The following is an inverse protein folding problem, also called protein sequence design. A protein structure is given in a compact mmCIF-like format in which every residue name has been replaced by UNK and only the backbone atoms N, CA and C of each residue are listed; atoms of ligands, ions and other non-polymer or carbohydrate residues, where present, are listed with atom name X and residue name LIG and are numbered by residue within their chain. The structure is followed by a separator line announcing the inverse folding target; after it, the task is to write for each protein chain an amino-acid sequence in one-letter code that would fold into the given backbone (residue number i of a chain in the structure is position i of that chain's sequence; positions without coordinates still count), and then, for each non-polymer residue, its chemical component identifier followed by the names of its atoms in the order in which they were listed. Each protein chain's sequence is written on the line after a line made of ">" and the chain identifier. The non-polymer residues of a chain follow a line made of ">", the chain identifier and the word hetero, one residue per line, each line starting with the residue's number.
data_IF_863466353484
#
_entry.id   IF_863466353484
#
_cell.length_a   1.000
_cell.length_b   1.000
_cell.length_c   1.000
_cell.angle_alpha   90.00
_cell.angle_beta   90.00
_cell.angle_gamma   90.00
#
_symmetry.space_group_name_H-M   'P 1'
#
loop_
_entity.id
_entity.type
_entity.pdbx_description
1 polymer ?
#
# COMPACT_ATOMS: atom_id res chain seq x y z
N UNK A 1 -19.96 -10.67 -45.66
CA UNK A 1 -19.62 -11.77 -44.47
C UNK A 1 -19.17 -10.73 -43.18
N UNK A 2 -20.29 -11.43 -42.34
CA UNK A 2 -20.01 -10.72 -41.03
C UNK A 2 -19.29 -11.16 -40.12
N UNK A 3 -17.78 -10.32 -39.44
CA UNK A 3 -16.82 -10.98 -38.61
C UNK A 3 -17.19 -11.44 -37.26
N UNK A 4 -17.38 -12.86 -37.34
CA UNK A 4 -17.62 -13.50 -36.44
C UNK A 4 -16.69 -12.93 -35.01
N UNK A 5 -17.44 -12.66 -33.89
CA UNK A 5 -16.15 -11.98 -32.46
C UNK A 5 -15.92 -12.97 -32.33
N UNK A 6 -14.49 -12.74 -31.92
CA UNK A 6 -13.48 -13.50 -31.21
C UNK A 6 -14.23 -14.37 -30.06
N UNK A 7 -13.97 -15.43 -29.77
CA UNK A 7 -14.54 -16.54 -29.00
C UNK A 7 -13.92 -16.46 -27.80
N UNK A 8 -12.95 -15.26 -27.34
CA UNK A 8 -12.00 -15.18 -25.64
C UNK A 8 -12.84 -14.49 -25.03
N UNK A 9 -13.37 -13.49 -25.50
CA UNK A 9 -14.32 -12.33 -24.87
C UNK A 9 -14.86 -12.56 -23.84
N UNK A 10 -16.07 -13.47 -24.25
CA UNK A 10 -16.64 -13.83 -23.36
C UNK A 10 -16.47 -15.13 -22.26
N UNK A 11 -15.60 -15.87 -22.12
CA UNK A 11 -15.13 -16.72 -21.18
C UNK A 11 -14.08 -15.81 -19.89
N UNK A 12 -14.15 -14.87 -19.95
CA UNK A 12 -13.01 -14.16 -19.49
C UNK A 12 -14.17 -13.04 -18.75
N UNK A 13 -14.95 -12.49 -19.50
CA UNK A 13 -16.03 -11.72 -18.40
C UNK A 13 -16.96 -12.13 -17.43
N UNK A 14 -16.59 -13.58 -17.34
CA UNK A 14 -16.93 -14.09 -16.17
C UNK A 14 -16.32 -14.16 -15.14
N UNK A 15 -14.89 -14.43 -14.65
CA UNK A 15 -14.42 -14.12 -14.18
C UNK A 15 -14.09 -12.84 -13.44
N UNK A 16 -14.49 -12.89 -12.46
CA UNK A 16 -14.75 -11.85 -11.25
C UNK A 16 -13.39 -10.85 -11.39
N UNK A 17 -12.20 -11.35 -11.25
CA UNK A 17 -10.81 -10.71 -11.18
C UNK A 17 -10.65 -9.69 -12.49
N UNK A 18 -10.98 -10.41 -13.60
CA UNK A 18 -10.82 -9.99 -14.90
C UNK A 18 -12.11 -8.34 -14.82
N UNK A 19 -13.38 -8.87 -14.95
CA UNK A 19 -13.94 -7.57 -14.79
C UNK A 19 -14.45 -6.86 -14.22
N UNK A 20 -13.68 -6.83 -12.67
CA UNK A 20 -12.88 -5.83 -11.82
C UNK A 20 -11.90 -5.02 -12.03
N UNK A 21 -10.80 -5.77 -12.88
CA UNK A 21 -9.51 -4.79 -13.59
C UNK A 21 -10.39 -3.94 -15.16
N UNK A 22 -11.25 -4.54 -15.62
CA UNK A 22 -11.17 -4.27 -16.80
C UNK A 22 -12.61 -2.55 -16.64
N UNK A 23 -13.43 -2.98 -15.32
CA UNK A 23 -13.86 -1.81 -15.29
C UNK A 23 -13.23 -0.69 -14.52
N UNK A 24 -12.43 -1.29 -13.63
CA UNK A 24 -11.54 0.43 -13.22
C UNK A 24 -10.64 0.93 -14.40
N UNK A 25 -10.17 -0.36 -15.37
CA UNK A 25 -9.66 0.35 -16.50
C UNK A 25 -10.31 1.49 -17.17
N UNK A 26 -12.08 1.14 -17.42
CA UNK A 26 -12.80 1.63 -18.26
C UNK A 26 -12.74 3.26 -17.75
N UNK A 27 -12.87 2.95 -16.42
CA UNK A 27 -13.34 4.38 -15.71
C UNK A 27 -12.06 5.78 -15.49
N UNK A 28 -10.57 4.75 -15.75
CA UNK A 28 -9.74 5.17 -15.08
C UNK A 28 -8.77 6.00 -16.48
N UNK A 29 -8.81 5.06 -17.86
CA UNK A 29 -8.03 5.27 -18.79
C UNK A 29 -8.26 6.96 -19.60
N UNK A 30 -9.34 7.58 -19.81
CA UNK A 30 -9.50 8.86 -20.02
C UNK A 30 -8.95 10.06 -19.55
N UNK A 31 -8.60 9.56 -18.32
CA UNK A 31 -8.53 10.41 -17.13
C UNK A 31 -6.76 10.48 -17.11
N UNK A 32 -6.28 9.01 -17.24
CA UNK A 32 -4.93 8.53 -17.86
C UNK A 32 -4.58 9.16 -19.03
N UNK A 33 -4.85 9.26 -19.87
CA UNK A 33 -4.79 9.62 -21.06
C UNK A 33 -4.41 11.54 -20.78
N UNK A 34 -5.07 12.01 -20.38
CA UNK A 34 -5.56 13.79 -20.11
C UNK A 34 -4.08 13.94 -19.61
N UNK A 35 -4.16 13.41 -18.50
CA UNK A 35 -3.15 13.28 -16.95
C UNK A 35 -1.75 13.24 -18.18
N UNK A 36 -1.29 12.43 -19.29
CA UNK A 36 0.12 12.16 -19.87
C UNK A 36 -0.07 13.17 -20.93
N UNK A 37 -1.29 13.86 -21.75
CA UNK A 37 -1.68 14.79 -22.55
C UNK A 37 -0.78 16.57 -21.84
N UNK A 38 -1.29 16.64 -20.54
CA UNK A 38 -1.03 17.42 -19.81
C UNK A 38 0.42 17.56 -19.36
N UNK A 39 1.36 16.63 -19.14
CA UNK A 39 2.34 16.28 -19.04
C UNK A 39 3.53 16.23 -20.32
N UNK A 40 2.84 16.13 -21.42
CA UNK A 40 3.22 16.32 -22.26
C UNK A 40 3.65 17.36 -22.73
N UNK A 41 1.96 18.42 -22.99
CA UNK A 41 2.03 20.01 -23.08
C UNK A 41 3.18 20.57 -22.58
N UNK A 42 3.04 20.66 -21.00
CA UNK A 42 4.40 20.78 -19.92
C UNK A 42 5.45 21.03 -20.18
N UNK A 43 5.87 19.56 -20.84
CA UNK A 43 7.26 20.00 -20.75
C UNK A 43 7.97 20.39 -22.41
N UNK A 44 6.83 20.06 -23.50
CA UNK A 44 6.76 20.67 -24.70
C UNK A 44 7.15 22.72 -24.41
N UNK A 45 6.10 22.99 -23.23
CA UNK A 45 6.08 24.54 -23.17
C UNK A 45 6.95 24.96 -22.83
N UNK A 46 7.31 24.23 -21.18
CA UNK A 46 8.22 24.89 -20.31
C UNK A 46 9.90 24.44 -20.53
N UNK A 47 10.00 23.10 -21.63
CA UNK A 47 11.64 22.69 -21.53
C UNK A 47 11.78 22.75 -23.17
N UNK A 48 10.79 22.90 -23.95
CA UNK A 48 11.36 22.20 -25.21
C UNK A 48 10.90 21.07 -25.62
N UNK A 49 10.84 20.13 -24.76
CA UNK A 49 10.76 18.59 -25.39
C UNK A 49 8.94 18.03 -25.87
N UNK A 50 8.90 18.24 -27.46
CA UNK A 50 7.81 17.94 -27.84
C UNK A 50 7.02 16.69 -27.85
N UNK A 51 8.18 16.04 -27.50
CA UNK A 51 7.50 14.34 -27.26
C UNK A 51 8.39 14.12 -26.25
N UNK A 52 7.45 12.90 -25.22
CA UNK A 52 8.23 12.41 -24.04
C UNK A 52 8.68 11.47 -24.54
N UNK A 53 9.55 10.09 -24.16
CA UNK A 53 9.18 9.36 -23.35
C UNK A 53 9.59 8.43 -22.48
N UNK A 54 9.68 7.26 -22.55
CA UNK A 54 9.41 6.83 -21.34
C UNK A 54 10.07 7.11 -20.01
N UNK A 55 11.38 7.68 -20.18
CA UNK A 55 12.19 7.83 -19.11
C UNK A 55 11.82 9.42 -18.82
N UNK A 56 10.97 10.28 -19.66
CA UNK A 56 10.49 11.29 -19.31
C UNK A 56 9.94 11.60 -18.20
N UNK A 57 9.09 10.54 -18.38
CA UNK A 57 7.92 10.74 -17.71
C UNK A 57 7.95 10.90 -15.89
N UNK A 58 8.69 10.48 -15.31
CA UNK A 58 9.07 11.09 -13.75
C UNK A 58 9.92 11.72 -13.73
N UNK A 59 10.10 12.56 -14.62
CA UNK A 59 11.79 13.65 -14.79
C UNK A 59 10.42 14.86 -15.07
N UNK A 60 9.80 14.97 -15.54
CA UNK A 60 8.63 16.37 -15.73
C UNK A 60 7.50 16.41 -15.08
N UNK A 61 7.39 14.47 -14.50
CA UNK A 61 6.47 14.52 -13.43
C UNK A 61 5.73 15.20 -12.50
N UNK A 62 8.02 14.85 -11.59
CA UNK A 62 7.95 15.58 -10.35
C UNK A 62 8.18 17.11 -10.86
N UNK A 63 8.73 18.05 -12.18
CA UNK A 63 8.49 19.25 -11.78
C UNK A 63 7.18 19.88 -12.33
N UNK A 64 6.09 19.54 -12.85
CA UNK A 64 4.96 19.43 -12.61
C UNK A 64 4.39 19.59 -11.34
N UNK A 65 4.70 18.50 -10.99
CA UNK A 65 3.99 18.27 -9.59
C UNK A 65 4.68 19.73 -8.61
N UNK A 66 5.70 19.86 -8.31
CA UNK A 66 6.55 20.67 -7.85
C UNK A 66 6.29 22.08 -8.17
N UNK A 67 5.72 22.60 -9.35
CA UNK A 67 5.46 23.87 -10.13
C UNK A 67 4.05 23.57 -9.47
N UNK A 68 2.86 23.09 -9.56
CA UNK A 68 1.84 22.98 -9.22
C UNK A 68 1.47 23.02 -7.37
N UNK A 69 2.21 22.31 -6.93
CA UNK A 69 1.42 22.39 -5.52
C UNK A 69 2.87 23.22 -4.86
N UNK A 70 3.76 23.41 -4.79
CA UNK A 70 4.85 23.84 -4.04
C UNK A 70 5.49 22.78 -3.09
N UNK A 71 5.25 21.73 -3.55
CA UNK A 71 4.92 20.53 -2.02
C UNK A 71 6.74 19.80 -2.96
N UNK A 72 7.71 20.01 -2.38
CA UNK A 72 8.85 19.54 -2.65
C UNK A 72 8.98 18.30 -1.29
N UNK A 73 9.39 17.34 -1.61
CA UNK A 73 10.18 16.03 -0.75
C UNK A 73 10.60 16.26 0.05
N UNK A 74 11.79 17.01 -0.05
CA UNK A 74 13.48 17.69 0.64
C UNK A 74 12.31 18.60 1.41
N UNK A 75 11.65 19.07 1.13
CA UNK A 75 11.33 20.35 1.67
C UNK A 75 10.53 19.91 3.12
N UNK A 76 9.72 18.89 3.03
CA UNK A 76 8.96 18.23 4.04
C UNK A 76 9.13 17.48 5.50
N UNK A 77 10.76 16.77 5.06
CA UNK A 77 11.59 16.02 5.85
C UNK A 77 11.69 16.75 6.75
N UNK A 78 12.36 18.01 7.31
CA UNK A 78 12.15 18.72 8.31
C UNK A 78 10.80 18.29 9.76
N UNK A 79 9.59 17.96 8.76
CA UNK A 79 8.34 17.99 9.27
C UNK A 79 7.95 16.72 10.18
N UNK A 80 8.74 15.56 9.61
CA UNK A 80 8.84 13.64 10.09
C UNK A 80 9.74 13.45 10.77
N UNK A 81 10.31 13.87 11.99
CA UNK A 81 11.30 13.43 12.09
C UNK A 81 10.98 11.74 13.01
N UNK A 82 11.43 11.03 12.70
CA UNK A 82 11.22 9.21 12.93
C UNK A 82 10.72 9.22 14.42
N UNK A 83 11.14 9.74 15.24
CA UNK A 83 10.36 9.86 17.01
C UNK A 83 9.32 10.33 16.75
N UNK A 84 8.88 11.33 16.13
CA UNK A 84 7.21 12.23 16.34
C UNK A 84 6.43 11.18 15.50
N UNK A 85 7.27 10.50 14.43
CA UNK A 85 6.38 9.84 13.13
C UNK A 85 5.94 8.38 13.91
N UNK A 86 6.79 8.12 15.19
CA UNK A 86 6.72 6.63 15.44
C UNK A 86 5.73 6.86 16.53
N UNK A 87 5.73 7.80 17.79
CA UNK A 87 4.51 8.56 18.49
C UNK A 87 3.44 8.71 17.59
N UNK A 88 3.43 8.99 16.77
CA UNK A 88 1.81 9.54 16.10
C UNK A 88 1.02 7.84 15.76
N UNK A 89 1.65 7.46 15.12
CA UNK A 89 1.38 6.25 14.39
C UNK A 89 0.83 5.13 15.66
N UNK A 90 2.06 5.32 16.89
CA UNK A 90 1.21 4.37 17.99
C UNK A 90 0.36 4.80 19.03
N UNK A 91 0.16 6.06 18.58
CA UNK A 91 -0.90 7.12 19.03
C UNK A 91 -2.17 6.64 18.17
N UNK A 92 -2.21 6.43 17.09
CA UNK A 92 -3.18 6.25 16.07
C UNK A 92 -3.75 4.50 16.51
N UNK A 93 -2.95 4.05 16.99
CA UNK A 93 -3.22 2.83 17.26
C UNK A 93 -3.73 2.71 18.32
N UNK A 94 -3.58 3.04 19.01
CA UNK A 94 -3.80 3.00 20.69
C UNK A 94 -4.79 3.91 20.61
N UNK A 95 -5.52 4.79 19.89
CA UNK A 95 -7.25 5.45 20.00
C UNK A 95 -7.97 4.46 18.69
N UNK A 96 -7.38 3.94 18.11
CA UNK A 96 -8.17 2.67 16.91
C UNK A 96 -8.46 1.61 18.12
N UNK A 97 -6.93 0.91 18.64
CA UNK A 97 -7.55 -0.45 19.02
C UNK A 97 -6.74 -1.00 20.10
N UNK A 98 -7.03 0.05 21.02
CA UNK A 98 -6.58 -0.02 22.58
C UNK A 98 -5.16 -0.39 23.07
N UNK A 99 -4.51 -0.49 22.18
CA UNK A 99 -3.23 -1.09 22.41
C UNK A 99 -2.50 0.40 22.81
N UNK A 100 -0.82 -0.33 23.79
CA UNK A 100 -0.09 0.73 24.36
C UNK A 100 1.06 0.13 23.41
N UNK A 101 2.00 0.69 23.07
CA UNK A 101 3.97 0.05 22.14
C UNK A 101 4.71 0.78 23.06
N UNK A 102 5.78 -0.13 23.64
CA UNK A 102 7.02 0.52 24.68
C UNK A 102 8.26 0.10 24.30
N UNK A 103 8.94 0.50 23.74
CA UNK A 103 10.00 -0.10 23.78
C UNK A 103 10.72 -0.54 24.72
N UNK A 104 11.46 -1.90 24.35
CA UNK A 104 12.35 -2.44 25.33
C UNK A 104 13.45 -2.74 24.82
N UNK A 105 14.28 -2.29 25.67
CA UNK A 105 15.57 -2.43 25.44
C UNK A 105 16.72 -3.42 26.14
N UNK A 106 17.47 -4.01 25.65
CA UNK A 106 18.61 -4.76 26.35
C UNK A 106 17.93 -6.79 25.72
N UNK A 107 17.60 -6.18 24.08
CA UNK A 107 17.02 -7.67 23.73
C UNK A 107 18.10 -7.64 22.60
N UNK A 108 18.49 -9.24 22.35
CA UNK A 108 19.28 -9.25 21.06
C UNK A 108 18.86 -9.06 19.90
N UNK A 109 19.91 -8.06 19.45
CA UNK A 109 19.18 -7.84 17.63
C UNK A 109 20.61 -8.35 17.12
N UNK A 110 19.99 -8.02 15.68
CA UNK A 110 20.96 -8.65 14.66
C UNK A 110 21.56 -7.10 13.91
N UNK A 111 21.69 -6.06 14.29
CA UNK A 111 22.36 -4.85 14.03
C UNK A 111 22.15 -3.92 14.96
N UNK A 112 22.85 -2.62 15.43
CA UNK A 112 22.63 -1.70 16.45
C UNK A 112 21.29 -0.52 16.54
N UNK A 113 21.16 -0.65 15.37
CA UNK A 113 20.01 0.61 14.53
C UNK A 113 18.54 -0.12 15.15
N UNK A 114 18.32 -1.44 15.31
CA UNK A 114 17.29 -2.41 15.40
C UNK A 114 16.54 -1.67 16.80
N UNK A 115 15.31 -1.85 16.49
CA UNK A 115 14.75 -1.19 17.75
C UNK A 115 13.69 -2.60 18.30
N UNK A 116 13.26 -2.94 19.24
CA UNK A 116 12.37 -3.80 19.93
C UNK A 116 11.49 -2.75 20.55
N UNK A 117 10.30 -3.37 20.68
CA UNK A 117 8.61 -3.34 20.90
C UNK A 117 7.87 -4.01 21.82
N UNK A 118 7.25 -3.92 22.69
CA UNK A 118 6.43 -4.96 23.38
C UNK A 118 5.07 -3.92 23.73
N UNK A 119 3.57 -4.59 23.07
CA UNK A 119 2.50 -4.53 22.88
C UNK A 119 2.06 -5.02 23.98
N UNK A 120 0.71 -3.61 24.49
CA UNK A 120 0.18 -4.51 25.55
C UNK A 120 -1.04 -3.72 25.21
N UNK A 121 -2.26 -4.88 26.07
CA UNK A 121 -3.39 -4.32 25.80
C UNK A 121 -4.29 -3.48 26.50
N UNK A 122 -5.45 -2.84 27.09
CA UNK A 122 -6.39 -1.74 27.74
C UNK A 122 -6.02 -2.40 29.28
N UNK A 123 -5.92 -3.37 29.12
CA UNK A 123 -5.61 -4.11 30.59
C UNK A 123 -4.19 -4.01 31.43
N UNK A 124 -2.88 -3.71 30.51
CA UNK A 124 -1.50 -2.99 30.35
C UNK A 124 -1.19 -5.07 30.62
N UNK A 125 -1.55 -5.78 29.71
CA UNK A 125 -1.15 -6.85 29.98
C UNK A 125 -0.58 -7.13 28.21
N UNK A 126 0.87 -7.66 28.40
CA UNK A 126 1.80 -8.29 27.09
C UNK A 126 0.90 -8.65 25.93
N UNK A 127 0.98 -8.56 25.04
CA UNK A 127 0.05 -9.75 24.37
C UNK A 127 0.86 -9.76 23.01
N UNK A 128 1.46 -9.05 22.46
CA UNK A 128 2.74 -9.33 21.22
C UNK A 128 4.48 -8.50 21.44
N UNK A 129 5.20 -8.48 20.35
CA UNK A 129 6.33 -7.55 19.92
C UNK A 129 6.49 -7.54 18.90
N UNK A 130 7.67 -6.65 18.16
CA UNK A 130 7.79 -6.60 17.11
C UNK A 130 9.24 -5.66 17.01
N UNK A 131 10.15 -6.50 16.14
CA UNK A 131 11.33 -5.64 15.85
C UNK A 131 11.10 -4.30 14.80
N UNK A 132 11.84 -3.16 14.47
CA UNK A 132 11.58 -2.38 13.87
C UNK A 132 12.99 -2.28 13.12
N UNK A 133 13.66 -2.46 11.81
CA UNK A 133 14.43 -2.16 10.57
C UNK A 133 14.76 -1.44 10.10
N UNK A 134 14.91 0.09 10.38
CA UNK A 134 13.93 1.25 9.52
C UNK A 134 15.08 1.29 8.51
N UNK A 135 16.50 1.07 8.60
CA UNK A 135 17.46 2.01 7.93
C UNK A 135 18.23 1.45 6.65
N UNK A 136 18.57 1.45 5.56
CA UNK A 136 18.98 1.05 4.41
C UNK A 136 20.63 0.93 4.93
N UNK A 137 20.98 -1.04 4.54
CA UNK A 137 22.90 -0.77 4.87
C UNK A 137 23.19 -1.61 3.81
N UNK A 138 24.44 -2.09 3.37
CA UNK A 138 25.09 -2.59 2.29
C UNK A 138 24.67 -4.08 3.25
N UNK A 139 24.00 -5.11 2.06
CA UNK A 139 23.59 -6.57 2.61
C UNK A 139 22.14 -6.78 2.98
N UNK A 140 21.44 -5.63 3.23
CA UNK A 140 20.03 -5.26 3.31
C UNK A 140 19.69 -5.55 2.27
N UNK A 141 18.67 -6.63 2.62
CA UNK A 141 17.22 -6.71 0.84
C UNK A 141 16.55 -5.42 1.02
N UNK A 142 16.70 -4.91 -0.10
CA UNK A 142 15.84 -3.77 -0.35
C UNK A 142 14.21 -3.50 -0.39
N UNK A 143 13.71 -2.68 -0.23
CA UNK A 143 12.18 -2.50 0.03
C UNK A 143 11.84 -1.91 1.28
N UNK A 144 10.59 -2.29 1.74
CA UNK A 144 9.57 -2.89 2.89
C UNK A 144 8.66 -4.05 2.90
N UNK A 145 9.00 -4.37 3.90
CA UNK A 145 8.03 -5.63 4.23
C UNK A 145 7.78 -5.70 5.89
N UNK A 146 6.81 -6.51 6.13
CA UNK A 146 6.61 -7.13 7.47
C UNK A 146 6.74 -8.80 7.42
N UNK A 147 7.41 -9.10 8.55
CA UNK A 147 6.90 -11.13 8.58
C UNK A 147 6.83 -11.63 9.88
N UNK A 148 6.42 -12.27 10.59
CA UNK A 148 6.02 -12.91 11.48
C UNK A 148 8.03 -13.67 11.86
N UNK A 149 8.17 -13.85 13.05
CA UNK A 149 9.23 -14.62 13.50
C UNK A 149 8.62 -15.61 14.47
N UNK A 150 7.58 -15.22 15.11
CA UNK A 150 6.94 -16.17 15.64
C UNK A 150 4.95 -15.80 16.01
N UNK A 151 4.42 -17.08 15.57
CA UNK A 151 3.43 -16.56 15.33
C UNK A 151 2.49 -16.66 16.81
N UNK A 152 0.92 -16.38 17.00
CA UNK A 152 0.50 -16.60 17.93
C UNK A 152 -0.17 -17.81 17.96
N UNK A 153 0.12 -18.98 19.01
CA UNK A 153 -0.07 -20.24 18.94
C UNK A 153 -0.44 -20.80 20.22
N UNK A 154 -1.30 -21.44 20.74
CA UNK A 154 -0.74 -22.93 21.48
C UNK A 154 -0.14 -23.77 21.61
N UNK A 155 1.04 -23.78 22.48
CA UNK A 155 2.05 -24.97 22.26
C UNK A 155 1.04 -25.67 22.42
N UNK A 156 2.25 -27.31 22.08
CA UNK A 156 1.84 -28.95 22.62
C UNK A 156 1.50 -28.78 24.41
N UNK A 157 2.45 -28.18 25.26
CA UNK A 157 2.00 -27.68 26.39
C UNK A 157 1.06 -27.13 27.27
N UNK A 158 0.47 -26.39 25.92
CA UNK A 158 -0.91 -25.77 26.69
C UNK A 158 -0.25 -24.48 27.11
N UNK A 159 0.73 -23.72 26.66
CA UNK A 159 1.25 -22.49 27.16
C UNK A 159 0.75 -21.92 25.65
N UNK A 160 0.03 -20.44 25.85
CA UNK A 160 0.11 -19.29 24.61
C UNK A 160 1.37 -18.55 24.47
N UNK A 161 2.05 -19.04 23.14
CA UNK A 161 2.85 -18.45 22.51
C UNK A 161 2.76 -16.80 22.15
N UNK A 162 2.99 -15.88 22.23
CA UNK A 162 2.96 -14.43 21.51
C UNK A 162 3.45 -14.30 20.17
N UNK A 163 2.57 -13.85 19.50
CA UNK A 163 3.39 -13.25 18.31
C UNK A 163 4.33 -12.39 18.51
N UNK A 164 5.13 -12.75 17.28
CA UNK A 164 6.45 -11.31 17.37
C UNK A 164 6.59 -10.94 16.00
N UNK A 165 6.64 -9.74 15.35
CA UNK A 165 6.83 -9.63 14.37
C UNK A 165 8.45 -8.66 13.67
N UNK A 166 8.83 -8.58 12.63
CA UNK A 166 9.55 -7.96 11.88
C UNK A 166 9.20 -6.83 11.27
N UNK A 167 9.20 -5.50 11.27
CA UNK A 167 9.03 -4.59 10.31
C UNK A 167 10.20 -4.38 9.68
N UNK A 168 10.73 -4.31 8.43
CA UNK A 168 11.70 -4.12 7.68
C UNK A 168 11.46 -2.61 6.70
N UNK A 169 12.54 -1.64 6.68
CA UNK A 169 12.22 -0.53 5.74
C UNK A 169 13.30 -0.56 5.10
N UNK A 170 13.81 0.86 4.50
CA UNK A 170 14.86 0.79 3.74
C UNK A 170 15.19 2.74 3.55
N UNK A 171 14.50 3.08 4.76
CA UNK A 171 14.56 4.91 4.91
C UNK A 171 16.22 4.71 5.01
N UNK A 172 16.44 6.73 4.54
CA UNK A 172 18.08 7.29 4.74
C UNK A 172 18.19 7.01 6.00
N UNK A 173 19.40 6.64 6.01
CA UNK A 173 20.20 6.51 7.27
C UNK A 173 20.62 7.92 7.85
N UNK A 174 19.97 8.32 9.30
CA UNK A 174 20.52 9.55 9.81
C UNK A 174 21.86 9.25 9.11
N UNK A 175 22.99 11.23 9.44
CA UNK A 175 23.73 11.69 9.44
C UNK A 175 24.46 11.59 10.48
N UNK A 176 25.70 11.15 11.05
CA UNK A 176 25.88 11.31 12.75
C UNK A 176 25.59 12.28 13.72
N UNK A 177 24.81 12.69 14.44
CA UNK A 177 24.49 13.30 15.61
C UNK A 177 23.23 14.17 14.97
N UNK A 178 22.87 14.07 13.47
CA UNK A 178 21.12 14.41 13.65
C UNK A 178 20.31 13.40 13.24
N UNK A 179 19.19 13.63 13.96
CA UNK A 179 17.79 13.09 14.10
C UNK A 179 17.85 12.46 12.56
N UNK A 180 16.90 11.21 12.49
CA UNK A 180 16.43 10.34 11.22
C UNK A 180 15.04 11.52 11.03
N UNK A 181 14.49 11.74 9.53
CA UNK A 181 13.95 12.68 8.95
C UNK A 181 13.44 12.23 7.80
N UNK A 182 12.29 12.02 7.95
CA UNK A 182 11.62 11.00 7.19
C UNK A 182 10.96 11.47 5.79
N UNK A 183 10.61 11.23 4.60
CA UNK A 183 10.24 11.49 3.50
C UNK A 183 8.71 11.07 3.95
N UNK A 184 7.51 11.77 3.05
CA UNK A 184 6.51 11.42 3.07
C UNK A 184 6.19 10.05 2.94
N UNK A 185 6.77 10.28 1.76
CA UNK A 185 6.92 8.49 1.01
C UNK A 185 6.98 7.45 2.35
N UNK A 186 8.15 7.39 2.82
CA UNK A 186 8.65 6.80 3.67
C UNK A 186 7.85 6.74 5.04
N UNK A 187 6.99 8.02 5.38
CA UNK A 187 6.41 8.18 6.50
C UNK A 187 4.86 6.86 6.16
N UNK A 188 4.12 7.35 4.65
CA UNK A 188 3.34 5.84 4.67
C UNK A 188 3.79 4.09 4.25
N UNK A 189 4.83 4.12 3.92
CA UNK A 189 5.46 2.94 3.88
C UNK A 189 5.68 2.45 5.44
N UNK A 190 6.09 3.06 6.21
CA UNK A 190 6.04 2.51 7.98
C UNK A 190 4.32 2.62 8.32
N UNK A 191 3.71 3.07 8.21
CA UNK A 191 2.02 2.80 8.35
C UNK A 191 1.48 1.29 7.60
N UNK A 192 1.98 1.48 6.34
CA UNK A 192 1.77 0.07 5.71
C UNK A 192 2.28 -1.04 6.22
N UNK A 193 3.29 -0.84 6.64
CA UNK A 193 4.35 -2.09 7.60
C UNK A 193 3.35 -2.08 8.77
N UNK A 194 3.11 -1.37 9.11
CA UNK A 194 2.46 -1.33 10.73
C UNK A 194 1.09 -1.86 10.82
N UNK A 195 0.69 -1.48 9.57
CA UNK A 195 -1.03 -2.28 9.58
C UNK A 195 -0.97 -4.09 9.35
N UNK A 196 0.52 -4.24 8.40
CA UNK A 196 0.78 -5.81 8.85
C UNK A 196 0.93 -6.41 9.70
N UNK A 197 1.70 -5.85 10.73
CA UNK A 197 2.13 -6.08 11.63
C UNK A 197 0.70 -5.99 12.72
N UNK A 198 0.36 -4.52 12.84
CA UNK A 198 -0.96 -5.07 13.36
C UNK A 198 -1.43 -6.29 13.31
N UNK A 199 -2.13 -6.67 11.86
CA UNK A 199 -2.66 -7.87 11.51
C UNK A 199 -2.19 -9.42 11.86
N UNK A 200 -1.24 -9.53 12.19
CA UNK A 200 0.13 -10.22 12.91
C UNK A 200 -0.53 -10.62 14.39
N UNK A 201 0.07 -9.16 14.89
CA UNK A 201 0.07 -9.09 16.56
C UNK A 201 -1.39 -8.79 17.00
N UNK A 202 -2.42 -8.76 16.70
CA UNK A 202 -3.82 -8.48 17.71
C UNK A 202 -4.35 -9.43 17.05
N UNK A 203 -4.31 -10.66 16.51
CA UNK A 203 -5.03 -11.54 16.18
C UNK A 203 -5.19 -12.73 17.18
N UNK A 204 -6.68 -13.33 17.36
CA UNK A 204 -7.11 -14.04 18.52
C UNK A 204 -6.56 -15.25 18.25
N UNK A 205 -6.39 -15.78 17.11
CA UNK A 205 -6.77 -17.52 16.70
C UNK A 205 -5.43 -17.97 17.25
N UNK A 206 -5.18 -19.05 18.00
CA UNK A 206 -4.29 -20.21 18.87
C UNK A 206 -3.79 -21.08 17.76
N UNK A 207 -3.85 -20.85 16.72
CA UNK A 207 -3.94 -22.29 15.54
C UNK A 207 -2.96 -21.49 14.73
N UNK A 208 -1.24 -21.77 14.58
CA UNK A 208 -0.58 -20.82 13.74
C UNK A 208 -0.52 -21.32 12.10
N UNK A 209 -1.04 -22.16 11.71
CA UNK A 209 -1.37 -22.24 10.36
C UNK A 209 -2.70 -21.02 9.73
N UNK A 210 -3.40 -20.30 10.95
CA UNK A 210 -4.36 -19.44 9.95
C UNK A 210 -4.51 -18.21 11.29
N UNK A 211 -3.38 -18.19 12.24
CA UNK A 211 -3.03 -17.04 12.78
C UNK A 211 -2.65 -15.86 12.17
N UNK A 212 -2.37 -14.95 13.06
CA UNK A 212 -2.02 -13.54 12.28
C UNK A 212 -2.64 -13.32 10.79
N UNK A 213 -1.49 -13.20 9.66
CA UNK A 213 -1.54 -13.12 8.18
C UNK A 213 -1.52 -14.47 7.97
N UNK A 214 -1.48 -15.75 8.42
CA UNK A 214 -1.53 -17.12 7.68
C UNK A 214 -2.92 -17.45 7.72
N UNK A 215 -2.79 -18.01 6.40
CA UNK A 215 -4.07 -18.73 5.72
C UNK A 215 -5.05 -17.22 5.27
N UNK A 216 -4.67 -16.03 5.57
CA UNK A 216 -5.33 -15.20 5.24
C UNK A 216 -5.33 -15.02 3.18
N UNK A 217 -6.21 -14.64 2.18
CA UNK A 217 -6.08 -15.22 0.90
C UNK A 217 -5.45 -13.33 0.25
N UNK A 218 -4.47 -13.97 -0.47
CA UNK A 218 -3.22 -12.18 -1.07
C UNK A 218 -4.34 -11.86 -1.02
N UNK A 219 -5.49 -11.87 -1.61
CA UNK A 219 -5.88 -10.61 -2.65
C UNK A 219 -6.72 -9.59 -1.47
N UNK A 220 -6.26 -10.33 0.46
CA UNK A 220 -7.29 -9.51 1.39
C UNK A 220 -6.05 -8.98 2.03
N UNK A 221 -4.60 -9.60 2.27
CA UNK A 221 -3.68 -9.53 3.00
C UNK A 221 -3.37 -7.92 3.35
N UNK A 222 -3.15 -7.47 1.93
CA UNK A 222 -2.75 -6.06 1.96
C UNK A 222 -3.82 -5.06 3.08
N UNK A 223 -4.64 -5.85 2.59
CA UNK A 223 -6.18 -4.15 2.74
C UNK A 223 -5.90 -3.59 4.36
N UNK A 224 -5.61 -4.45 5.42
CA UNK A 224 -4.91 -3.80 6.65
C UNK A 224 -3.75 -2.98 6.86
N UNK A 225 -3.06 -2.83 5.80
CA UNK A 225 -1.39 -2.55 5.34
C UNK A 225 -2.33 -0.68 4.56
N UNK A 226 -2.83 -0.82 3.85
CA UNK A 226 -3.51 0.16 3.09
C UNK A 226 -4.54 0.64 3.56
N UNK A 227 -5.07 0.32 4.44
CA UNK A 227 -6.02 1.31 5.17
C UNK A 227 -5.37 2.10 6.46
N UNK A 228 -4.50 1.46 6.97
CA UNK A 228 -4.00 1.96 7.55
C UNK A 228 -2.79 3.64 7.14
N UNK A 229 -2.85 3.35 6.00
CA UNK A 229 -2.28 4.62 4.84
C UNK A 229 -2.95 6.17 4.94
N UNK A 230 -4.21 6.11 5.02
CA UNK A 230 -5.16 6.68 4.84
C UNK A 230 -4.70 7.83 6.02
N UNK A 231 -4.30 7.22 7.29
CA UNK A 231 -4.16 8.46 8.49
C UNK A 231 -2.74 9.32 7.52
N UNK A 232 -1.77 8.74 6.72
CA UNK A 232 -0.49 9.71 6.29
C UNK A 232 -1.31 11.07 5.14
N UNK A 233 -2.59 10.51 4.76
CA UNK A 233 -3.51 11.85 3.78
C UNK A 233 -4.42 12.10 4.63
N UNK A 234 -4.68 12.40 5.52
CA UNK A 234 -5.65 13.28 6.27
C UNK A 234 -4.87 14.18 6.65
N UNK A 235 -5.69 15.59 7.31
CA UNK A 235 -5.25 16.64 7.57
C UNK A 235 -5.25 16.64 8.73
N UNK A 236 -6.18 15.81 9.57
CA UNK A 236 -6.04 15.85 11.33
C UNK A 236 -5.18 14.89 11.63
N UNK A 237 -5.20 13.59 10.99
CA UNK A 237 -4.04 12.77 10.91
C UNK A 237 -2.70 13.39 10.84
N UNK A 238 -2.41 13.69 10.29
CA UNK A 238 -1.12 14.59 9.74
C UNK A 238 -0.36 15.58 10.77
N UNK A 239 -1.71 16.40 11.28
CA UNK A 239 -0.98 16.97 12.87
C UNK A 239 -0.46 16.42 13.65
N UNK A 240 -1.00 15.27 14.22
CA UNK A 240 -0.21 13.73 14.80
C UNK A 240 0.88 13.64 14.91
N UNK A 241 1.38 13.19 13.46
CA UNK A 241 2.55 12.66 12.88
C UNK A 241 3.67 13.46 12.27
N UNK A 242 3.08 14.94 12.49
CA UNK A 242 4.18 15.77 11.75
C UNK A 242 4.27 17.10 12.40
N UNK A 243 5.62 17.51 13.10
CA UNK A 243 6.19 18.62 13.42
C UNK A 243 7.84 18.42 13.47
N UNK A 244 8.17 20.44 13.16
CA UNK A 244 9.56 20.47 12.55
C UNK A 244 10.80 20.19 14.06
N UNK A 245 11.51 19.35 13.16
CA UNK A 245 12.39 18.91 14.26
C UNK A 245 13.26 19.63 14.88
N UNK A 246 13.27 20.88 14.57
CA UNK A 246 14.40 21.87 15.71
C UNK A 246 13.49 22.80 16.62
N UNK A 247 11.82 23.14 15.93
CA UNK A 247 11.36 24.26 16.61
C UNK A 247 10.06 23.63 17.28
N UNK A 248 9.33 22.54 16.84
CA UNK A 248 8.75 21.59 17.03
C UNK A 248 7.03 22.26 16.48
N UNK A 249 6.73 23.35 16.00
CA UNK A 249 6.26 24.05 15.01
C UNK A 249 5.49 23.05 13.96
N UNK A 250 4.02 23.15 14.18
CA UNK A 250 3.45 21.90 13.60
C UNK A 250 3.62 22.43 11.78
N UNK A 251 2.93 21.37 10.99
CA UNK A 251 3.07 21.56 9.62
C UNK A 251 1.84 22.64 9.28
N UNK A 252 2.51 23.71 8.73
CA UNK A 252 1.24 24.80 8.10
C UNK A 252 -0.10 24.17 7.41
N UNK A 253 -0.95 24.78 7.53
CA UNK A 253 -2.34 24.21 6.99
C UNK A 253 -2.27 24.51 5.58
N UNK A 254 -1.83 25.55 4.75
CA UNK A 254 -1.71 25.47 3.54
C UNK A 254 -0.45 24.31 2.26
N UNK A 255 0.42 23.91 3.48
CA UNK A 255 1.25 22.99 3.05
C UNK A 255 0.35 21.72 3.46
N UNK A 256 -0.39 21.07 4.46
CA UNK A 256 -1.76 20.36 4.55
C UNK A 256 -2.52 19.96 3.27
N UNK A 257 -2.83 21.16 2.79
CA UNK A 257 -4.07 21.31 1.68
C UNK A 257 -3.42 20.51 0.41
N UNK A 258 -1.77 21.20 0.32
CA UNK A 258 -0.91 20.50 -0.92
C UNK A 258 -0.36 19.00 -0.92
N UNK A 259 0.06 18.51 0.31
CA UNK A 259 0.11 17.41 0.35
C UNK A 259 -1.29 16.44 0.30
N UNK A 260 -1.88 16.83 0.21
CA UNK A 260 -3.78 15.88 0.27
C UNK A 260 -4.11 16.71 -1.18
N UNK A 261 -3.92 17.26 -1.83
CA UNK A 261 -4.09 17.93 -3.29
C UNK A 261 -2.96 16.65 -4.14
N UNK A 262 -1.74 16.99 -3.81
CA UNK A 262 -0.56 16.12 -4.40
C UNK A 262 -1.04 14.49 -4.24
N UNK A 263 -1.63 14.11 -3.57
CA UNK A 263 -2.12 12.57 -2.98
C UNK A 263 -2.39 11.98 -4.60
N UNK A 264 -3.39 12.62 -5.60
CA UNK A 264 -4.15 12.61 -6.69
C UNK A 264 -3.51 12.93 -8.34
N UNK A 265 -2.04 13.62 -7.81
CA UNK A 265 -1.23 13.80 -8.77
C UNK A 265 -1.28 12.54 -9.53
N UNK A 266 -1.80 12.78 -10.97
CA UNK A 266 -1.24 11.29 -11.80
C UNK A 266 -1.53 10.31 -11.57
N UNK A 267 -2.59 10.13 -10.55
CA UNK A 267 -3.06 8.82 -9.92
C UNK A 267 -3.80 7.80 -11.12
N UNK A 268 -4.36 8.82 -12.35
CA UNK A 268 -5.39 7.84 -13.06
C UNK A 268 -3.91 7.02 -14.12
N UNK A 269 -3.12 7.69 -14.35
CA UNK A 269 -1.92 7.37 -15.20
C UNK A 269 -1.07 5.99 -14.35
N UNK A 270 -1.11 6.02 -12.66
CA UNK A 270 -0.38 5.30 -11.81
C UNK A 270 -1.28 4.16 -11.89
N UNK A 271 -2.94 3.93 -11.66
CA UNK A 271 -3.77 2.79 -11.70
C UNK A 271 -3.83 2.23 -13.02
N UNK A 272 -4.07 3.17 -13.85
CA UNK A 272 -3.83 2.25 -15.31
C UNK A 272 -2.70 1.52 -15.50
N UNK A 273 -1.30 1.60 -15.18
CA UNK A 273 -0.14 0.85 -15.10
C UNK A 273 -0.08 -0.27 -14.38
N UNK A 274 -0.75 -0.09 -12.56
CA UNK A 274 -0.82 -1.23 -12.29
C UNK A 274 -1.87 -1.95 -13.34
N UNK A 275 -3.17 -1.94 -13.79
CA UNK A 275 -3.56 -2.65 -14.62
C UNK A 275 -2.98 -3.02 -15.52
N UNK A 276 -1.92 -2.48 -16.07
CA UNK A 276 -1.28 -3.14 -17.19
C UNK A 276 -0.56 -4.37 -16.38
N UNK A 277 -0.11 -4.53 -15.45
CA UNK A 277 0.49 -5.86 -14.66
C UNK A 277 -0.10 -6.42 -14.43
N UNK A 278 -1.33 -6.77 -13.76
CA UNK A 278 -2.76 -7.02 -13.05
C UNK A 278 -3.41 -8.09 -14.38
N UNK A 279 -3.31 -7.20 -15.36
CA UNK A 279 -3.88 -7.83 -17.21
C UNK A 279 -2.53 -8.74 -17.64
N UNK A 280 -1.61 -8.58 -17.60
CA UNK A 280 -0.70 -9.66 -17.62
C UNK A 280 -1.02 -10.28 -16.71
N UNK A 281 -0.40 -10.27 -16.06
CA UNK A 281 0.01 -11.66 -15.04
C UNK A 281 -1.13 -12.76 -15.10
N UNK A 282 -2.61 -11.91 -15.20
CA UNK A 282 -4.15 -12.66 -15.42
C UNK A 282 -3.88 -13.26 -16.72
N UNK A 283 -3.08 -12.99 -18.10
CA UNK A 283 -3.47 -13.81 -19.17
C UNK A 283 -2.29 -14.29 -19.17
N UNK A 284 -0.99 -14.43 -19.07
CA UNK A 284 -0.01 -15.47 -18.78
C UNK A 284 -0.28 -16.59 -17.73
N UNK A 285 -1.02 -16.28 -16.77
CA UNK A 285 -2.19 -17.78 -15.70
C UNK A 285 -3.14 -17.95 -16.44
N UNK A 286 -3.79 -17.60 -17.62
CA UNK A 286 -5.25 -18.07 -17.63
C UNK A 286 -4.85 -19.53 -18.45
N UNK A 287 -5.74 -20.50 -18.33
CA UNK A 287 -6.00 -21.91 -18.16
C UNK A 287 -5.55 -22.18 -19.71
N UNK A 288 -6.48 -21.64 -20.91
CA UNK A 288 -6.13 -21.84 -21.91
C UNK A 288 -4.82 -20.76 -22.96
N UNK A 289 -4.23 -20.64 -22.25
CA UNK A 289 -3.13 -19.99 -23.13
C UNK A 289 -1.63 -20.77 -23.12
N UNK A 290 -1.74 -20.96 -24.28
CA UNK A 290 -0.56 -22.32 -25.07
C UNK A 290 0.80 -21.31 -24.14
N UNK A 291 1.68 -21.75 -24.00
CA UNK A 291 3.25 -21.26 -23.36
C UNK A 291 4.19 -21.89 -24.60
N UNK A 292 4.37 -20.96 -24.92
CA UNK A 292 5.40 -20.41 -26.37
C UNK A 292 6.64 -19.59 -25.70
N UNK A 293 7.61 -19.26 -26.47
CA UNK A 293 8.62 -18.85 -26.60
C UNK A 293 8.11 -17.17 -26.43
N UNK A 294 7.12 -16.84 -27.61
CA UNK A 294 7.01 -15.65 -27.83
C UNK A 294 5.41 -14.79 -26.58
N UNK A 295 4.56 -16.11 -26.34
CA UNK A 295 3.45 -15.31 -25.21
C UNK A 295 3.59 -14.65 -24.45
N UNK A 296 5.28 -13.66 -23.77
CA UNK A 296 5.19 -13.30 -23.21
C UNK A 296 5.14 -11.58 -23.96
N UNK A 297 5.85 -11.77 -25.11
CA UNK A 297 6.04 -10.38 -26.01
C UNK A 297 4.97 -9.88 -26.09
N UNK A 298 3.92 -10.98 -27.29
CA UNK A 298 2.81 -10.58 -27.55
C UNK A 298 1.69 -10.84 -26.66
N UNK A 299 1.19 -10.99 -24.98
CA UNK A 299 0.61 -10.91 -24.47
C UNK A 299 1.20 -9.24 -23.65
N UNK A 300 1.89 -8.81 -23.77
CA UNK A 300 2.34 -7.73 -23.29
C UNK A 300 2.12 -6.18 -24.23
N UNK A 301 2.41 -6.65 -25.80
CA UNK A 301 1.70 -5.95 -27.14
C UNK A 301 0.82 -5.86 -26.95
N UNK A 302 -0.16 -6.74 -26.97
CA UNK A 302 -1.66 -6.73 -26.96
C UNK A 302 -1.93 -5.87 -25.80
N UNK A 303 -1.75 -6.25 -24.47
CA UNK A 303 -2.15 -5.13 -23.53
C UNK A 303 -1.42 -3.94 -23.66
N UNK A 304 -0.33 -3.40 -23.83
CA UNK A 304 0.04 -2.20 -24.16
C UNK A 304 -0.78 -1.20 -25.34
N UNK A 305 -1.53 -1.87 -26.27
CA UNK A 305 -2.29 -1.39 -27.22
C UNK A 305 -3.27 -1.06 -26.73
N UNK A 306 -4.04 -1.68 -25.81
CA UNK A 306 -5.30 -1.51 -25.43
C UNK A 306 -5.59 -0.93 -24.11
N UNK A 307 -4.22 -0.89 -23.18
CA UNK A 307 -4.30 -0.33 -22.21
C UNK A 307 -3.61 0.75 -22.15
N UNK A 308 -2.12 1.07 -22.06
CA UNK A 308 -1.04 1.94 -21.99
C UNK A 308 -1.31 3.48 -22.73
N UNK A 309 -1.21 4.46 -21.64
CA UNK A 309 -1.15 5.89 -21.67
C UNK A 309 0.40 6.44 -22.18
N UNK A 310 1.30 5.70 -21.74
CA UNK A 310 2.56 6.73 -22.19
C UNK A 310 3.56 5.32 -22.96
N UNK A 311 4.59 5.90 -23.53
CA UNK A 311 5.63 4.95 -24.51
C UNK A 311 6.52 3.94 -23.87
N UNK A 312 6.69 2.85 -24.21
CA UNK A 312 7.45 2.50 -23.82
C UNK A 312 8.97 1.30 -25.08
N UNK A 313 9.77 1.53 -24.92
CA UNK A 313 10.78 1.06 -25.65
C UNK A 313 10.55 -0.87 -26.29
N UNK A 314 10.76 -0.28 -27.73
CA UNK A 314 10.87 -2.26 -27.68
C UNK A 314 11.76 -2.99 -26.81
N UNK A 315 13.05 -2.63 -26.59
CA UNK A 315 14.25 -3.04 -25.95
C UNK A 315 13.94 -2.96 -24.32
N UNK A 316 12.66 -2.69 -24.33
CA UNK A 316 12.86 -2.89 -22.52
C UNK A 316 12.21 -4.23 -22.15
N UNK A 317 12.72 -4.88 -21.04
CA UNK A 317 12.53 -6.05 -20.43
C UNK A 317 11.74 -6.35 -19.20
N UNK A 318 10.45 -5.40 -18.76
CA UNK A 318 9.81 -5.12 -17.39
C UNK A 318 9.23 -6.28 -16.88
N UNK A 319 9.05 -6.93 -18.30
CA UNK A 319 8.17 -8.29 -17.67
C UNK A 319 9.43 -9.89 -17.08
N UNK A 320 10.70 -9.73 -17.66
CA UNK A 320 11.84 -10.33 -17.04
C UNK A 320 11.93 -9.49 -15.51
N UNK A 321 11.85 -8.87 -15.44
CA UNK A 321 12.29 -8.30 -14.19
C UNK A 321 10.97 -8.61 -12.92
N UNK A 322 9.92 -9.32 -13.53
CA UNK A 322 8.40 -8.67 -12.96
C UNK A 322 8.48 -10.03 -11.42
N UNK A 323 9.42 -9.82 -10.77
CA UNK A 323 9.51 -10.49 -9.45
C UNK A 323 8.24 -11.06 -8.72
N UNK A 324 7.57 -10.06 -8.87
CA UNK A 324 6.13 -10.70 -7.77
C UNK A 324 5.41 -12.18 -8.41
N UNK A 325 5.70 -12.15 -10.00
CA UNK A 325 4.58 -13.40 -10.55
C UNK A 325 5.51 -14.34 -11.12
N UNK A 326 6.67 -14.26 -10.95
CA UNK A 326 7.83 -15.44 -11.16
C UNK A 326 8.87 -15.79 -9.97
N UNK A 327 8.48 -14.92 -9.20
CA UNK A 327 9.48 -15.43 -8.11
C UNK A 327 9.07 -15.20 -6.98
N UNK A 328 7.48 -14.73 -6.84
CA UNK A 328 6.79 -14.16 -5.36
C UNK A 328 5.64 -14.90 -5.53
N UNK A 329 4.90 -14.56 -4.51
CA UNK A 329 3.20 -15.10 -4.32
C UNK A 329 2.66 -14.73 -4.97
N UNK A 330 2.79 -14.06 -6.12
CA UNK A 330 1.70 -13.33 -6.82
C UNK A 330 1.32 -13.80 -8.35
N UNK A 331 1.61 -14.75 -8.78
CA UNK A 331 1.37 -15.58 -9.58
C UNK A 331 -0.28 -15.94 -9.89
N UNK A 332 -0.86 -15.02 -11.23
CA UNK A 332 -2.21 -15.23 -11.34
C UNK A 332 -2.81 -14.21 -10.00
N UNK A 333 -2.05 -13.68 -9.20
CA UNK A 333 -2.96 -12.34 -8.07
C UNK A 333 -2.49 -11.63 -8.03
N UNK A 334 -1.52 -10.74 -9.06
CA UNK A 334 -1.35 -9.37 -9.16
C UNK A 334 -2.34 -8.65 -8.68
N UNK A 335 -3.17 -8.79 -9.34
CA UNK A 335 -4.67 -7.90 -9.03
C UNK A 335 -5.25 -8.04 -7.48
N UNK A 336 -4.74 -8.45 -7.22
CA UNK A 336 -4.93 -8.42 -5.50
C UNK A 336 -4.64 -7.13 -5.02
N UNK A 337 -3.52 -6.19 -4.96
CA UNK A 337 -3.48 -4.99 -4.40
C UNK A 337 -4.03 -4.66 -5.13
N UNK A 338 -4.88 -4.19 -6.01
CA UNK A 338 -5.96 -2.97 -6.53
C UNK A 338 -7.18 -3.64 -5.76
N UNK A 339 -7.60 -5.03 -5.35
CA UNK A 339 -8.67 -5.33 -4.95
C UNK A 339 -8.66 -5.09 -3.16
N UNK A 340 -7.33 -4.71 -2.48
CA UNK A 340 -7.23 -4.67 -1.34
C UNK A 340 -7.36 -3.55 -1.10
N UNK A 341 -6.60 -2.46 -2.41
CA UNK A 341 -7.08 -0.81 -2.24
C UNK A 341 -8.19 -0.20 -2.24
N UNK A 342 -9.19 -1.06 -2.96
CA UNK A 342 -10.77 -1.03 -3.23
C UNK A 342 -11.14 -1.06 -1.49
N UNK A 343 -10.83 -2.58 -0.80
CA UNK A 343 -11.59 -2.77 0.73
C UNK A 343 -11.02 -1.70 1.01
N UNK A 344 -9.52 -1.42 1.50
CA UNK A 344 -9.08 -0.43 2.16
C UNK A 344 -9.64 1.04 1.56
N UNK A 345 -9.65 1.46 0.75
CA UNK A 345 -10.67 3.02 0.50
C UNK A 345 -12.05 2.89 0.99
N UNK A 346 -12.47 1.76 1.01
CA UNK A 346 -14.00 2.04 1.52
C UNK A 346 -14.06 1.08 2.71
N UNK A 347 -13.47 1.36 3.29
CA UNK A 347 -13.27 0.57 4.66
C UNK A 347 -12.79 2.34 5.39
N UNK A 348 -11.66 2.99 4.74
CA UNK A 348 -11.63 4.43 5.65
C UNK A 348 -12.39 5.33 5.56
N UNK A 349 -13.19 5.51 4.17
CA UNK A 349 -14.24 6.38 4.11
C UNK A 349 -14.80 6.12 5.34
N UNK A 350 -15.31 4.85 5.74
CA UNK A 350 -16.43 4.74 7.03
C UNK A 350 -15.57 4.96 8.55
N UNK A 351 -14.18 5.53 8.49
CA UNK A 351 -13.78 6.42 9.32
C UNK A 351 -13.77 7.33 9.07
N UNK A 352 -14.10 8.02 7.97
CA UNK A 352 -13.74 9.23 7.56
C UNK A 352 -15.26 9.78 7.86
N UNK A 353 -16.15 9.10 7.63
CA UNK A 353 -17.72 9.31 8.14
C UNK A 353 -17.84 8.83 9.73
N UNK A 354 -16.72 8.18 10.59
CA UNK A 354 -17.25 7.90 11.96
C UNK A 354 -16.58 8.88 12.44
N UNK A 355 -15.74 9.65 12.40
CA UNK A 355 -14.72 10.12 12.82
C UNK A 355 -13.03 9.37 12.98
N UNK A 356 -12.04 9.69 12.11
CA UNK A 356 -10.97 8.87 11.83
C UNK A 356 -10.52 8.05 13.27
N UNK A 357 -10.35 8.81 14.38
CA UNK A 357 -9.64 8.32 15.71
C UNK A 357 -11.65 7.46 16.71
N UNK A 358 -12.51 7.30 15.64
CA UNK A 358 -13.53 6.54 16.68
C UNK A 358 -13.23 5.17 17.07
N UNK A 359 -12.94 5.26 18.42
CA UNK A 359 -13.10 3.75 19.28
C UNK A 359 -13.75 2.93 18.25
N UNK A 360 -15.26 3.07 18.49
CA UNK A 360 -15.71 2.04 18.28
C UNK A 360 -15.51 1.38 16.82
N UNK A 361 -15.53 1.79 15.94
CA UNK A 361 -15.52 1.84 14.61
C UNK A 361 -13.83 1.26 14.34
N UNK A 362 -12.82 1.46 14.96
CA UNK A 362 -11.34 1.04 15.51
C UNK A 362 -12.12 -0.88 16.32
N UNK A 363 -12.77 -0.57 17.01
CA UNK A 363 -12.80 -1.44 17.87
C UNK A 363 -13.31 -2.79 17.08
N UNK A 364 -14.30 -2.59 16.27
CA UNK A 364 -15.33 -3.26 15.49
C UNK A 364 -14.18 -3.79 14.33
N UNK A 365 -13.65 -2.83 13.60
CA UNK A 365 -12.33 -3.56 12.84
C UNK A 365 -11.50 -4.29 13.43
N UNK A 366 -10.81 -4.27 14.57
CA UNK A 366 -10.09 -5.08 15.42
C UNK A 366 -10.68 -6.37 15.71
N UNK A 367 -12.11 -6.95 15.94
CA UNK A 367 -12.75 -7.83 16.33
C UNK A 367 -13.38 -8.65 14.94
N UNK A 368 -13.54 -7.85 13.84
CA UNK A 368 -13.82 -8.59 12.55
C UNK A 368 -12.91 -8.61 12.01
N UNK A 369 -12.05 -8.46 11.20
CA UNK A 369 -10.81 -8.54 10.68
C UNK A 369 -9.26 -8.87 11.65
N UNK A 370 -8.97 -8.16 12.50
CA UNK A 370 -7.30 -7.80 12.40
C UNK A 370 -7.45 -9.11 13.39
N UNK A 371 -8.08 -9.63 14.10
CA UNK A 371 -8.29 -10.78 15.21
C UNK A 371 -8.64 -12.08 14.95
N UNK A 372 -9.02 -11.96 13.38
CA UNK A 372 -9.75 -13.48 12.94
C UNK A 372 -8.88 -14.14 12.32
N UNK A 373 -7.56 -13.87 11.43
CA UNK A 373 -6.72 -14.60 11.08
C UNK A 373 -7.29 -15.25 9.05
N UNK A 374 -6.27 -16.09 9.08
CA UNK A 374 -6.99 -17.11 7.98
C UNK A 374 -8.10 -18.02 8.36
N UNK A 375 -8.95 -18.01 9.81
CA UNK A 375 -10.08 -18.52 10.19
C UNK A 375 -11.49 -18.51 9.29
N UNK A 376 -11.53 -17.13 8.98
CA UNK A 376 -12.82 -16.91 8.05
C UNK A 376 -12.69 -15.93 6.82
N UNK A 377 -13.44 -16.36 5.92
CA UNK A 377 -13.36 -15.73 4.01
C UNK A 377 -13.58 -14.23 4.75
N UNK A 378 -12.45 -13.73 4.05
CA UNK A 378 -12.19 -12.25 3.70
C UNK A 378 -13.70 -11.33 3.40
N UNK A 379 -14.51 -11.80 2.58
CA UNK A 379 -15.37 -10.89 1.70
C UNK A 379 -16.47 -11.35 3.58
N UNK A 380 -16.46 -11.97 3.87
CA UNK A 380 -17.84 -12.25 4.83
C UNK A 380 -17.10 -11.02 6.26
N UNK A 381 -16.16 -11.23 6.49
CA UNK A 381 -15.63 -10.40 7.69
C UNK A 381 -15.47 -8.68 6.97
N UNK A 382 -15.47 -8.69 5.84
CA UNK A 382 -15.66 -6.94 4.81
C UNK A 382 -17.00 -6.64 5.23
N UNK A 383 -17.79 -7.70 5.17
CA UNK A 383 -19.37 -7.50 4.75
C UNK A 383 -19.92 -7.35 6.45
N UNK A 384 -19.19 -8.01 7.45
CA UNK A 384 -19.58 -8.18 8.18
C UNK A 384 -19.35 -6.31 9.14
N UNK A 385 -17.84 -6.18 9.15
CA UNK A 385 -17.30 -4.99 9.23
C UNK A 385 -18.36 -3.73 8.47
N UNK A 386 -18.61 -3.99 7.20
CA UNK A 386 -19.50 -2.69 6.40
C UNK A 386 -20.89 -2.25 6.13
N UNK A 387 -21.19 -3.53 6.85
CA UNK A 387 -22.63 -3.98 6.84
C UNK A 387 -23.32 -4.26 5.11
N UNK A 388 -22.06 -4.43 4.30
CA UNK A 388 -22.64 -4.21 2.83
C UNK A 388 -21.43 -4.87 2.00
N UNK A 389 -21.51 -4.93 0.98
CA UNK A 389 -20.74 -5.44 0.29
C UNK A 389 -19.64 -4.36 -0.36
N UNK A 390 -17.75 -4.70 -0.81
CA UNK A 390 -17.16 -3.49 -0.86
C UNK A 390 -17.71 -2.68 -2.11
N UNK A 391 -17.48 -1.39 -2.49
CA UNK A 391 -17.41 -0.33 -3.49
C UNK A 391 -16.07 0.20 -3.92
N UNK A 392 -16.05 -0.09 -5.43
CA UNK A 392 -14.80 0.70 -6.01
C UNK A 392 -14.99 2.24 -6.22
N UNK A 393 -16.01 2.79 -5.99
CA UNK A 393 -16.11 4.15 -6.54
C UNK A 393 -15.72 4.91 -5.03
N UNK A 394 -15.32 4.09 -4.00
CA UNK A 394 -14.55 4.27 -3.06
C UNK A 394 -12.96 4.78 -3.52
N UNK A 395 -12.21 3.99 -3.62
CA UNK A 395 -10.96 4.19 -4.74
C UNK A 395 -10.93 5.05 -5.67
N UNK A 396 -11.87 4.91 -6.61
CA UNK A 396 -12.12 6.01 -7.61
C UNK A 396 -11.52 7.97 -7.31
N UNK A 397 -12.94 8.01 -5.95
CA UNK A 397 -13.17 9.36 -5.50
C UNK A 397 -11.59 9.49 -4.76
N UNK A 398 -11.18 8.57 -4.05
CA UNK A 398 -10.19 9.37 -3.05
C UNK A 398 -8.93 9.41 -3.96
N UNK A 399 -8.86 8.78 -5.30
CA UNK A 399 -7.58 8.78 -6.38
C UNK A 399 -7.75 9.96 -7.29
N UNK A 400 -9.42 10.63 -7.15
CA UNK A 400 -9.83 12.13 -7.88
C UNK A 400 -10.20 11.52 -9.29
N UNK A 401 -10.60 10.33 -9.43
CA UNK A 401 -11.17 9.81 -10.77
C UNK A 401 -11.93 9.93 -11.17
N UNK A 402 -12.95 10.10 -12.47
CA UNK A 402 -14.06 10.31 -12.83
C UNK A 402 -14.52 11.43 -11.83
N UNK A 403 -13.80 12.63 -11.64
CA UNK A 403 -14.57 13.88 -10.97
C UNK A 403 -14.84 14.92 -12.63
#
# INVERSE_FOLDING_TARGET
>A
MPTTPCPTAWHKARNKSWTFSTVLLDKARAQARKEWDELQRYAAQTHGANRLEAWDGAYYGEKLKTERYSVNRETLRPYFPETKVLSGLFETAQHLFGISVRERKGVQVWHDSVRFFDVFDGQNRHIASFYLDMYAREGKRGGAWMNGITDRLTTAEGTLQKPVAVLVLNCSAPAAGKPSLLSHDEVTTLFHEFGHALHHMLTRIDVGAVSGINGVPWDAVEFPSQMLEGWTWDKDALKRIAAHHESGAPLPDDVLDKIVAAKNFQAARALVRQLEFALLDFLLHWRDTPADAGLLKRTLARIRQDVSVSPEPEWTRRSHSFSHIFAGGYAAGYYGYLWSEVLAADAFDRFAADGLFNRTTGQAFLDTLLSQGGAKEPMAMFTEFMGRAPRSDALLRQRGIGK
#
